data_IF_439726913363
#
_entry.id   IF_439726913363
#
_cell.length_a   1.000
_cell.length_b   1.000
_cell.length_c   1.000
_cell.angle_alpha   90.00
_cell.angle_beta   90.00
_cell.angle_gamma   90.00
#
_symmetry.space_group_name_H-M   'P 1'
#
loop_
_entity.id
_entity.type
_entity.pdbx_description
1 polymer ?
#
# COMPACT_ATOMS: atom_id res chain seq x y z
N UNK A 1 -10.98 13.75 7.36
CA UNK A 1 -11.69 12.15 6.97
C UNK A 1 -13.10 12.34 7.14
N UNK A 2 -13.96 11.57 6.69
CA UNK A 2 -15.56 11.58 7.11
C UNK A 2 -15.63 10.35 7.67
N UNK A 3 -15.76 9.97 8.79
CA UNK A 3 -15.89 8.52 9.73
C UNK A 3 -17.15 8.05 9.20
N UNK A 4 -17.29 6.68 8.65
CA UNK A 4 -18.39 5.72 8.89
C UNK A 4 -18.55 4.58 10.05
N UNK A 5 -20.03 4.31 10.42
CA UNK A 5 -20.03 3.46 11.23
C UNK A 5 -20.46 1.99 10.65
N UNK A 6 -19.98 1.26 10.93
CA UNK A 6 -19.76 -0.31 10.45
C UNK A 6 -20.47 -0.80 11.78
N UNK A 7 -21.25 -2.03 11.68
CA UNK A 7 -21.29 -2.94 13.01
C UNK A 7 -20.80 -4.14 12.32
N UNK A 8 -20.38 -5.07 13.28
CA UNK A 8 -19.43 -5.78 12.70
C UNK A 8 -20.03 -7.19 14.22
N UNK A 9 -20.56 -8.23 13.50
CA UNK A 9 -20.64 -9.68 14.11
C UNK A 9 -19.49 -10.61 14.55
N UNK A 10 -19.27 -10.68 15.17
CA UNK A 10 -18.34 -11.77 15.54
C UNK A 10 -18.10 -12.47 17.15
N UNK A 11 -17.18 -13.75 16.86
CA UNK A 11 -17.00 -14.50 18.29
C UNK A 11 -17.09 -13.94 19.42
N UNK A 12 -17.64 -14.01 20.78
CA UNK A 12 -17.70 -13.32 22.05
C UNK A 12 -16.20 -13.19 22.41
N UNK A 13 -15.56 -14.49 22.48
CA UNK A 13 -14.02 -14.66 22.68
C UNK A 13 -13.23 -13.71 22.01
N UNK A 14 -13.43 -13.78 20.87
CA UNK A 14 -12.74 -12.35 19.98
C UNK A 14 -12.87 -11.26 20.53
N UNK A 15 -13.58 -11.20 20.78
CA UNK A 15 -14.57 -9.70 20.90
C UNK A 15 -13.50 -9.21 22.51
N UNK A 16 -13.35 -10.83 23.22
CA UNK A 16 -12.70 -10.13 24.94
C UNK A 16 -11.23 -10.22 24.39
N UNK A 17 -10.57 -10.57 23.82
CA UNK A 17 -9.23 -10.67 23.46
C UNK A 17 -9.09 -9.39 22.79
N UNK A 18 -9.84 -8.88 22.04
CA UNK A 18 -10.05 -7.54 20.78
C UNK A 18 -9.14 -6.69 21.91
N UNK A 19 -10.64 -6.44 23.22
CA UNK A 19 -10.63 -5.66 24.06
C UNK A 19 -9.34 -5.56 24.78
N UNK A 20 -8.57 -6.54 25.22
CA UNK A 20 -7.30 -6.90 26.34
C UNK A 20 -6.34 -6.00 25.38
N UNK A 21 -6.30 -6.69 24.17
CA UNK A 21 -5.50 -6.17 23.33
C UNK A 21 -5.26 -4.93 23.12
N UNK A 22 -7.00 -3.87 22.59
CA UNK A 22 -6.30 -3.23 22.65
C UNK A 22 -5.72 -2.13 23.60
N UNK A 23 -6.68 -2.47 25.05
CA UNK A 23 -6.03 -1.70 26.29
C UNK A 23 -4.59 -2.04 26.46
N UNK A 24 -3.91 -2.88 26.14
CA UNK A 24 -2.08 -3.65 26.12
C UNK A 24 -1.52 -2.32 25.16
N UNK A 25 -2.40 -1.60 24.29
CA UNK A 25 -1.61 -0.82 22.94
C UNK A 25 -2.09 0.24 23.12
N UNK A 26 -2.98 0.95 23.94
CA UNK A 26 -3.61 2.42 24.23
C UNK A 26 -4.50 2.50 22.99
N UNK A 27 -5.13 1.46 22.62
CA UNK A 27 -6.25 1.95 21.74
C UNK A 27 -7.83 1.26 21.70
N UNK A 28 -8.71 1.98 20.74
CA UNK A 28 -9.42 0.68 20.83
C UNK A 28 -9.98 -0.42 19.82
N UNK A 29 -10.53 -1.09 19.44
CA UNK A 29 -10.89 -2.48 18.93
C UNK A 29 -11.42 -1.81 17.72
N UNK A 30 -12.04 -0.86 17.67
CA UNK A 30 -12.03 0.18 16.22
C UNK A 30 -11.27 0.68 15.60
N UNK A 31 -10.04 1.17 16.49
CA UNK A 31 -8.97 1.29 15.85
C UNK A 31 -8.03 0.28 15.56
N UNK A 32 -7.69 -0.86 16.03
CA UNK A 32 -7.53 -2.00 15.54
C UNK A 32 -8.10 -2.74 14.28
N UNK A 33 -9.64 -2.92 14.32
CA UNK A 33 -10.02 -2.77 12.97
C UNK A 33 -9.64 -1.78 12.10
N UNK A 34 -9.58 -0.54 12.01
CA UNK A 34 -9.24 0.13 11.30
C UNK A 34 -7.73 -0.03 10.78
N UNK A 35 -6.79 0.34 11.34
CA UNK A 35 -5.48 -0.23 10.62
C UNK A 35 -5.19 -2.03 10.58
N UNK A 36 -5.59 -2.85 10.46
CA UNK A 36 -6.28 -3.97 10.01
C UNK A 36 -6.77 -3.87 7.89
N UNK A 37 -7.61 -3.06 8.30
CA UNK A 37 -8.46 -2.51 6.96
C UNK A 37 -7.37 -1.73 6.17
N UNK A 38 -7.07 -0.72 6.97
CA UNK A 38 -5.49 0.01 6.14
C UNK A 38 -4.72 -0.77 5.85
N UNK A 39 -4.50 -1.58 6.69
CA UNK A 39 -3.34 -2.86 6.25
C UNK A 39 -3.42 -3.63 4.73
N UNK A 40 -4.84 -3.95 4.76
CA UNK A 40 -5.28 -5.11 4.04
C UNK A 40 -5.69 -4.26 1.97
N UNK A 41 -5.65 -3.16 2.65
CA UNK A 41 -6.85 -2.41 1.53
C UNK A 41 -5.11 -1.53 0.82
N UNK A 42 -4.23 -0.93 1.36
CA UNK A 42 -3.40 -0.43 1.63
C UNK A 42 -1.96 -1.43 0.24
N UNK A 43 -2.12 -2.57 1.49
CA UNK A 43 -1.20 -3.34 0.52
C UNK A 43 -1.80 -4.03 -0.67
N UNK A 44 -2.66 -3.82 -1.78
CA UNK A 44 -3.31 -3.98 -2.44
C UNK A 44 -3.62 -3.00 -3.48
N UNK A 45 -3.99 -2.55 -2.64
CA UNK A 45 -3.88 -0.68 -3.85
C UNK A 45 -2.37 -0.39 -3.86
N UNK A 46 -0.96 -0.65 -3.02
CA UNK A 46 0.14 0.16 -3.96
C UNK A 46 0.57 -0.44 -4.55
N UNK A 47 0.12 -1.60 -4.73
CA UNK A 47 0.52 -3.08 -5.53
C UNK A 47 -0.07 -2.81 -7.14
N UNK A 48 -1.53 -2.38 -7.13
CA UNK A 48 -2.32 -2.86 -8.40
C UNK A 48 -2.33 -0.90 -8.82
N UNK A 49 -1.98 -0.14 -7.86
CA UNK A 49 -1.88 1.22 -8.74
C UNK A 49 -0.51 1.80 -9.23
N UNK A 50 0.44 1.31 -8.45
CA UNK A 50 1.78 1.40 -8.74
C UNK A 50 1.95 0.50 -10.11
N UNK A 51 1.51 -0.95 -10.28
CA UNK A 51 1.39 -1.41 -11.43
C UNK A 51 0.63 -0.81 -12.66
N UNK A 52 -0.64 -0.83 -12.41
CA UNK A 52 -1.11 0.32 -13.58
C UNK A 52 -0.73 1.29 -13.82
N UNK A 53 0.28 2.49 -12.93
CA UNK A 53 0.64 3.10 -13.33
C UNK A 53 1.86 3.00 -14.32
N UNK A 54 2.92 1.82 -13.82
CA UNK A 54 3.77 1.25 -14.67
C UNK A 54 3.31 1.26 -16.33
N UNK A 55 2.51 0.28 -16.09
CA UNK A 55 1.61 -0.08 -17.59
C UNK A 55 1.23 1.38 -17.90
N UNK A 56 1.12 2.49 -17.61
CA UNK A 56 0.46 3.58 -18.74
C UNK A 56 1.61 4.00 -18.97
N UNK A 57 2.90 3.98 -18.07
CA UNK A 57 4.01 4.88 -18.85
C UNK A 57 4.52 3.81 -20.00
N UNK A 58 4.46 2.30 -19.75
CA UNK A 58 5.53 1.53 -21.12
C UNK A 58 3.88 1.98 -22.23
N UNK A 59 2.58 1.99 -22.29
CA UNK A 59 1.78 1.95 -23.36
C UNK A 59 1.93 3.62 -23.76
N UNK A 60 2.24 4.86 -22.84
CA UNK A 60 2.27 6.09 -23.69
C UNK A 60 3.65 6.51 -23.80
N UNK A 61 4.79 5.69 -23.10
CA UNK A 61 6.00 6.34 -23.45
C UNK A 61 6.38 7.36 -22.35
N UNK A 62 7.50 7.35 -21.63
CA UNK A 62 7.95 8.49 -20.75
C UNK A 62 8.33 10.07 -21.51
N UNK A 63 8.60 10.34 -23.59
CA UNK A 63 8.94 11.30 -23.97
C UNK A 63 10.42 11.07 -23.85
N UNK A 64 11.05 10.34 -23.75
CA UNK A 64 12.45 10.25 -24.41
C UNK A 64 12.79 10.29 -24.76
N UNK A 65 14.07 10.92 -25.61
CA UNK A 65 14.25 11.28 -26.93
C UNK A 65 15.82 10.54 -26.50
N UNK A 66 15.90 9.67 -27.30
CA UNK A 66 17.42 9.02 -27.93
C UNK A 66 18.54 9.96 -28.26
N UNK A 67 19.30 10.54 -27.72
CA UNK A 67 20.11 11.42 -28.71
C UNK A 67 21.19 10.55 -28.99
N UNK A 68 22.45 11.16 -29.99
CA UNK A 68 23.08 10.09 -30.75
C UNK A 68 23.80 9.34 -29.34
N UNK A 69 23.80 7.96 -29.33
CA UNK A 69 25.16 7.38 -28.48
C UNK A 69 26.48 7.58 -29.04
N UNK A 70 27.32 8.46 -28.31
CA UNK A 70 28.57 8.79 -28.49
C UNK A 70 29.80 7.95 -27.71
N UNK A 71 28.93 7.44 -26.76
CA UNK A 71 29.90 6.74 -26.03
C UNK A 71 29.82 5.15 -26.15
N UNK A 72 31.17 4.34 -26.33
CA UNK A 72 31.08 3.11 -26.37
C UNK A 72 30.20 2.37 -24.71
N UNK A 73 30.06 0.97 -24.28
CA UNK A 73 28.84 0.57 -23.70
C UNK A 73 30.41 0.19 -22.08
N UNK A 74 31.12 -0.08 -22.60
CA UNK A 74 32.30 0.21 -21.15
C UNK A 74 32.92 0.95 -20.93
N UNK A 75 32.59 2.22 -21.69
CA UNK A 75 32.54 3.57 -20.51
C UNK A 75 31.66 3.79 -19.71
N UNK A 76 30.66 3.24 -20.02
CA UNK A 76 29.19 3.61 -19.25
C UNK A 76 29.14 2.31 -18.12
N UNK A 77 29.71 1.45 -18.26
CA UNK A 77 30.05 0.72 -17.07
C UNK A 77 31.29 0.83 -16.20
N UNK A 78 32.17 2.17 -16.29
CA UNK A 78 32.62 2.17 -15.28
C UNK A 78 31.91 3.08 -13.67
N UNK A 79 31.63 2.18 -12.82
CA UNK A 79 31.54 2.99 -11.47
C UNK A 79 32.26 2.30 -10.66
#
# INVERSE_FOLDING_TARGET
>A
MATKNITLSMPEELVRRAKVLAAQRDTSVSGLVARLLEQLVGDGRDYDDVAAQECRLMQHGVGLRVGEITWPRDQVHER
#
